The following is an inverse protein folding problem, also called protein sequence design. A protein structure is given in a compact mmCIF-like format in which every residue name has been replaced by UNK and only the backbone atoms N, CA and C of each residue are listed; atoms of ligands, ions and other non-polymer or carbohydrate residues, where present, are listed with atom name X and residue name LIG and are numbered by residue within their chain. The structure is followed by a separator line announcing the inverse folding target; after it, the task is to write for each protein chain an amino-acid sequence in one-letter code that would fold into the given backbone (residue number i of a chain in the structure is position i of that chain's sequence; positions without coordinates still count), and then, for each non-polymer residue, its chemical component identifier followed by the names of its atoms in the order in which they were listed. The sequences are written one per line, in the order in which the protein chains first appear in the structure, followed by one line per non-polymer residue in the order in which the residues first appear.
data_IF_613500110984
#
_entry.id   IF_613500110984
#
_cell.length_a   1.000
_cell.length_b   1.000
_cell.length_c   1.000
_cell.angle_alpha   90.00
_cell.angle_beta   90.00
_cell.angle_gamma   90.00
#
_symmetry.space_group_name_H-M   'P 1'
#
loop_
_entity.id
_entity.type
_entity.pdbx_description
1 polymer ?
#
# COMPACT_ATOMS: atom_id res chain seq x y z
N UNK A 1 28.16 27.23 26.64
CA UNK A 1 27.50 28.63 27.02
C UNK A 1 26.05 28.69 26.76
N UNK A 2 25.22 27.46 25.97
CA UNK A 2 24.03 27.22 25.97
C UNK A 2 23.23 26.92 27.31
N UNK A 3 23.75 26.35 28.20
CA UNK A 3 23.38 26.18 29.36
C UNK A 3 22.91 27.25 29.97
N UNK A 4 24.28 28.16 30.81
CA UNK A 4 24.10 28.89 31.01
C UNK A 4 22.75 30.16 30.61
N UNK A 5 22.73 30.08 29.50
CA UNK A 5 21.29 31.16 28.90
C UNK A 5 19.95 30.85 29.64
N UNK A 6 19.52 29.40 29.59
CA UNK A 6 18.50 28.90 30.22
C UNK A 6 18.50 28.97 31.77
N UNK A 7 19.85 28.98 32.00
CA UNK A 7 19.54 29.22 33.81
C UNK A 7 19.78 30.28 34.35
N UNK A 8 20.23 31.49 33.46
CA UNK A 8 19.93 33.15 33.98
C UNK A 8 18.49 33.46 33.35
N UNK A 9 17.55 33.02 32.78
CA UNK A 9 16.51 32.73 32.09
C UNK A 9 15.57 31.66 32.60
N UNK A 10 15.29 31.20 33.94
CA UNK A 10 14.26 30.42 33.77
C UNK A 10 12.49 30.18 33.22
N UNK A 11 12.07 31.73 33.08
CA UNK A 11 11.04 31.76 32.97
C UNK A 11 10.83 30.96 30.83
N UNK A 12 11.70 31.58 30.48
CA UNK A 12 11.77 31.42 29.21
C UNK A 12 12.03 29.79 28.85
N UNK A 13 13.08 29.08 29.66
CA UNK A 13 13.24 27.55 30.05
C UNK A 13 12.01 26.70 30.05
N UNK A 14 10.60 27.61 31.25
CA UNK A 14 9.80 27.41 31.32
C UNK A 14 8.92 27.05 30.38
N UNK A 15 8.62 28.17 29.44
CA UNK A 15 7.72 28.48 28.56
C UNK A 15 8.24 27.42 27.20
N UNK A 16 9.42 27.10 27.06
CA UNK A 16 9.76 26.37 26.43
C UNK A 16 9.74 25.06 26.36
N UNK A 17 9.61 24.41 27.39
CA UNK A 17 9.71 23.38 27.88
C UNK A 17 7.57 22.91 27.77
N UNK A 18 7.06 23.85 28.55
CA UNK A 18 5.78 23.75 28.02
C UNK A 18 5.16 23.80 26.95
N UNK A 19 5.61 24.87 25.88
CA UNK A 19 5.46 24.06 23.58
C UNK A 19 5.89 23.02 23.86
N UNK A 20 7.23 22.63 23.97
CA UNK A 20 7.74 20.86 23.68
C UNK A 20 6.51 20.05 23.75
N UNK A 21 6.35 20.50 25.50
CA UNK A 21 5.54 19.33 26.03
C UNK A 21 4.02 19.45 25.37
N UNK A 22 3.44 20.19 25.21
CA UNK A 22 2.02 20.28 24.13
C UNK A 22 2.28 20.16 22.67
N UNK A 23 3.52 20.37 22.12
CA UNK A 23 3.75 19.63 20.38
C UNK A 23 3.84 18.49 20.57
N UNK A 24 4.07 18.24 21.65
CA UNK A 24 4.25 16.66 22.13
C UNK A 24 2.69 15.69 22.03
N UNK A 25 2.27 16.45 23.32
CA UNK A 25 0.50 15.97 23.38
C UNK A 25 -0.32 15.46 22.44
N UNK A 26 -0.03 17.11 21.41
CA UNK A 26 -0.81 16.82 19.97
C UNK A 26 -0.39 16.35 18.80
N UNK A 27 0.60 16.07 18.99
CA UNK A 27 1.38 15.03 17.74
C UNK A 27 0.65 13.35 18.52
N UNK A 28 0.58 13.20 19.77
CA UNK A 28 0.36 12.12 20.28
C UNK A 28 -1.09 11.98 19.85
N UNK A 29 -2.18 12.50 19.89
CA UNK A 29 -3.29 12.22 19.76
C UNK A 29 -3.87 13.00 18.36
N UNK A 30 -2.61 13.03 17.05
CA UNK A 30 -3.07 12.80 15.66
C UNK A 30 -1.71 11.96 14.92
N UNK A 31 -1.12 10.98 15.24
CA UNK A 31 -0.22 10.18 14.76
C UNK A 31 -1.47 8.73 14.75
N UNK A 32 -1.77 8.58 13.32
CA UNK A 32 -1.90 7.32 13.03
C UNK A 32 -1.42 5.98 14.33
N UNK A 33 -2.29 5.27 14.69
CA UNK A 33 -2.24 4.00 15.76
C UNK A 33 -2.29 2.55 14.17
N UNK A 34 -1.05 2.05 13.93
CA UNK A 34 -1.38 0.55 13.67
C UNK A 34 -0.39 -0.05 14.14
N UNK A 35 -0.99 -1.45 13.92
CA UNK A 35 -0.19 -2.48 14.77
C UNK A 35 0.99 -3.13 13.92
N UNK A 36 0.96 -3.01 12.72
CA UNK A 36 2.33 -2.93 11.50
C UNK A 36 2.73 -2.03 11.20
N UNK A 37 4.12 -1.49 10.80
CA UNK A 37 3.92 -0.55 9.95
C UNK A 37 3.78 -1.71 8.31
N UNK A 38 3.72 -0.62 7.14
CA UNK A 38 2.72 -1.17 5.81
C UNK A 38 4.03 -1.94 5.34
N UNK A 39 4.30 -3.93 5.90
CA UNK A 39 5.36 -4.12 5.43
C UNK A 39 4.16 -5.12 4.67
N UNK A 40 3.07 -5.30 3.97
CA UNK A 40 2.57 -6.11 3.20
C UNK A 40 2.67 -5.60 2.06
N UNK A 41 3.26 -6.48 1.14
CA UNK A 41 3.50 -6.43 -0.29
C UNK A 41 1.50 -5.78 -1.19
N UNK A 42 1.79 -4.92 -1.58
CA UNK A 42 0.25 -4.53 -1.99
C UNK A 42 0.06 -5.20 -3.28
N UNK A 43 -1.47 -5.90 -3.25
CA UNK A 43 -1.93 -6.51 -4.00
C UNK A 43 -3.30 -6.04 -4.93
N UNK A 44 -2.97 -6.24 -6.04
CA UNK A 44 -4.17 -5.87 -6.81
C UNK A 44 -4.97 -6.60 -7.77
N UNK A 45 -6.40 -7.24 -7.52
CA UNK A 45 -7.26 -8.26 -7.83
C UNK A 45 -8.24 -7.78 -8.88
N UNK A 46 -7.40 -8.32 -10.26
CA UNK A 46 -8.09 -8.69 -11.31
C UNK A 46 -9.30 -9.56 -11.23
N UNK A 47 -10.82 -9.28 -11.48
CA UNK A 47 -11.90 -10.65 -11.70
C UNK A 47 -12.53 -10.38 -13.07
N UNK A 48 -12.69 -11.37 -13.61
CA UNK A 48 -13.22 -11.54 -15.27
C UNK A 48 -14.17 -12.48 -15.03
N UNK A 49 -15.14 -12.63 -15.84
CA UNK A 49 -16.50 -13.45 -15.53
C UNK A 49 -16.70 -13.92 -17.17
N UNK A 50 -16.17 -15.39 -17.58
CA UNK A 50 -16.95 -15.58 -18.67
C UNK A 50 -18.16 -16.94 -18.36
N UNK A 51 -18.95 -16.84 -18.47
CA UNK A 51 -20.19 -17.78 -18.51
C UNK A 51 -20.52 -18.75 -19.12
N UNK A 52 -20.11 -19.49 -18.51
CA UNK A 52 -20.69 -21.11 -19.65
C UNK A 52 -19.12 -21.46 -20.09
N UNK A 53 -17.81 -20.79 -20.27
CA UNK A 53 -16.87 -21.72 -20.49
C UNK A 53 -16.00 -22.71 -18.94
N UNK A 54 -15.48 -23.61 -19.67
CA UNK A 54 -14.72 -24.27 -18.68
C UNK A 54 -13.23 -23.35 -18.00
N UNK A 55 -12.70 -24.02 -16.75
CA UNK A 55 -11.80 -23.59 -16.45
C UNK A 55 -10.55 -23.49 -17.68
N UNK A 56 -9.93 -24.27 -18.25
CA UNK A 56 -8.78 -24.36 -19.50
C UNK A 56 -9.32 -23.41 -20.19
N UNK A 57 -10.55 -23.31 -20.94
CA UNK A 57 -10.65 -22.41 -21.83
C UNK A 57 -10.57 -20.65 -21.61
N UNK A 58 -11.18 -20.90 -19.92
CA UNK A 58 -11.06 -19.26 -19.33
C UNK A 58 -9.79 -18.85 -19.15
N UNK A 59 -8.85 -19.61 -18.89
CA UNK A 59 -7.03 -20.19 -18.70
C UNK A 59 -6.78 -19.04 -20.00
N UNK A 60 -6.83 -19.76 -21.04
CA UNK A 60 -6.04 -20.07 -22.45
C UNK A 60 -6.71 -18.54 -23.00
N UNK A 61 -8.27 -17.85 -22.68
CA UNK A 61 -8.63 -17.05 -23.70
C UNK A 61 -8.65 -15.74 -22.79
N UNK A 62 -8.80 -15.88 -21.60
CA UNK A 62 -9.03 -14.57 -20.77
C UNK A 62 -7.90 -14.40 -19.55
N UNK A 63 -7.72 -15.15 -18.90
CA UNK A 63 -6.04 -15.26 -18.67
C UNK A 63 -4.72 -14.75 -18.79
N UNK A 64 -4.28 -15.75 -19.54
CA UNK A 64 -3.20 -15.06 -20.52
C UNK A 64 -2.95 -13.85 -21.11
N UNK A 65 -4.33 -13.75 -21.83
CA UNK A 65 -4.03 -12.57 -22.67
C UNK A 65 -4.02 -11.33 -21.95
N UNK A 66 -4.53 -11.46 -20.38
CA UNK A 66 -5.12 -10.42 -19.57
C UNK A 66 -3.18 -10.64 -18.71
N UNK A 67 -3.03 -11.65 -18.31
CA UNK A 67 -1.88 -11.83 -17.82
C UNK A 67 -0.68 -10.99 -19.18
N UNK A 68 -0.85 -11.22 -19.99
CA UNK A 68 0.39 -10.48 -20.99
C UNK A 68 0.85 -9.05 -20.79
N UNK A 69 -0.72 -8.43 -20.80
CA UNK A 69 -0.95 -7.34 -20.98
C UNK A 69 -0.61 -6.70 -19.87
N UNK A 70 -0.61 -7.25 -18.50
CA UNK A 70 0.15 -7.02 -16.92
C UNK A 70 1.19 -6.85 -16.77
N UNK A 71 1.53 -7.94 -17.44
CA UNK A 71 3.17 -8.27 -17.66
C UNK A 71 4.12 -6.98 -18.30
N UNK A 72 4.58 -6.09 -17.32
CA UNK A 72 4.90 -4.69 -18.07
C UNK A 72 4.95 -3.47 -17.40
N UNK A 73 4.29 -3.77 -16.30
CA UNK A 73 4.10 -2.53 -14.77
C UNK A 73 4.89 -2.56 -14.57
N UNK A 74 5.70 -1.67 -13.54
CA UNK A 74 7.04 -1.24 -12.63
C UNK A 74 6.55 -1.93 -11.36
N UNK A 75 7.53 -2.27 -10.05
CA UNK A 75 7.72 -2.97 -8.98
C UNK A 75 6.70 -4.46 -9.19
N UNK A 76 6.49 -4.94 -10.39
CA UNK A 76 5.66 -6.29 -10.04
C UNK A 76 6.89 -7.07 -9.54
N UNK A 77 5.91 -8.18 -8.83
CA UNK A 77 6.94 -8.83 -8.08
C UNK A 77 6.64 -10.39 -8.55
N UNK A 78 5.32 -10.80 -8.79
CA UNK A 78 4.74 -11.47 -9.33
C UNK A 78 3.07 -11.70 -9.66
N UNK A 79 2.76 -12.36 -10.55
CA UNK A 79 1.18 -12.81 -11.16
C UNK A 79 0.71 -14.22 -10.75
N UNK A 80 -0.39 -14.49 -10.39
CA UNK A 80 -1.02 -15.30 -9.66
C UNK A 80 -2.88 -15.60 -10.00
N UNK A 81 -2.99 -15.85 -11.12
CA UNK A 81 -4.39 -16.83 -11.75
C UNK A 81 -5.00 -17.67 -11.13
N UNK A 82 -6.68 -17.79 -11.27
CA UNK A 82 -6.85 -18.77 -10.50
C UNK A 82 -8.54 -18.95 -11.42
N UNK A 83 -8.93 -19.83 -12.39
CA UNK A 83 -9.62 -19.68 -13.30
C UNK A 83 -10.57 -21.19 -12.86
N UNK A 84 -11.64 -20.73 -12.18
CA UNK A 84 -12.45 -21.55 -11.87
C UNK A 84 -13.61 -22.15 -13.06
N UNK A 85 -14.19 -22.99 -12.74
CA UNK A 85 -15.23 -24.46 -14.21
C UNK A 85 -16.54 -23.36 -14.04
N UNK A 86 -17.18 -22.31 -13.02
CA UNK A 86 -17.94 -21.52 -13.22
C UNK A 86 -18.17 -20.38 -14.13
N UNK A 87 -17.06 -20.23 -14.79
CA UNK A 87 -16.36 -19.24 -15.52
C UNK A 87 -15.87 -17.98 -15.16
N UNK A 88 -15.18 -18.15 -13.62
CA UNK A 88 -14.87 -16.92 -13.37
C UNK A 88 -13.27 -17.32 -12.83
N UNK A 89 -12.48 -16.05 -13.75
CA UNK A 89 -11.22 -15.94 -13.59
C UNK A 89 -11.23 -14.59 -12.40
N UNK A 90 -9.92 -14.69 -11.61
CA UNK A 90 -9.13 -13.86 -10.22
C UNK A 90 -7.83 -14.44 -10.49
N UNK A 91 -6.94 -12.77 -11.13
CA UNK A 91 -5.72 -12.86 -10.96
C UNK A 91 -5.26 -11.55 -9.99
N UNK A 92 -4.58 -12.55 -9.32
CA UNK A 92 -3.68 -11.29 -8.21
C UNK A 92 -2.61 -11.01 -8.93
N UNK A 93 -2.24 -9.52 -8.78
CA UNK A 93 -1.05 -9.08 -8.84
C UNK A 93 -0.31 -8.46 -8.06
N UNK A 94 1.03 -9.41 -7.57
CA UNK A 94 1.29 -8.60 -6.14
C UNK A 94 2.69 -7.42 -6.80
N UNK A 95 2.55 -6.21 -6.10
CA UNK A 95 3.80 -5.54 -5.80
C UNK A 95 4.81 -5.55 -4.93
N UNK A 96 6.09 -4.58 -5.23
CA UNK A 96 6.99 -4.60 -3.97
C UNK A 96 6.54 -3.77 -2.83
N UNK A 97 7.43 -3.84 -1.65
CA UNK A 97 6.75 -3.50 -0.57
C UNK A 97 6.96 -1.94 -0.36
N UNK A 98 6.79 -1.05 -0.51
CA UNK A 98 6.25 0.24 -0.50
C UNK A 98 6.03 1.50 -1.92
N UNK A 99 5.45 0.03 -3.02
CA UNK A 99 4.82 0.85 -4.15
C UNK A 99 3.32 1.32 -3.99
N UNK A 100 3.07 2.37 -4.33
CA UNK A 100 1.69 3.26 -4.15
C UNK A 100 0.33 2.66 -4.56
N UNK A 101 -0.65 1.82 -3.53
CA UNK A 101 -1.71 1.67 -4.31
C UNK A 101 -2.14 1.82 -5.75
N UNK A 102 -2.67 3.03 -5.39
CA UNK A 102 -3.69 3.93 -6.41
C UNK A 102 -2.61 4.01 -7.36
N UNK A 103 -1.26 4.11 -7.59
CA UNK A 103 -0.82 4.16 -9.22
C UNK A 103 -0.61 2.99 -9.85
N UNK A 104 -0.34 1.66 -8.50
CA UNK A 104 -0.87 0.51 -9.26
C UNK A 104 -2.39 0.05 -10.07
N UNK A 105 -2.59 0.17 -9.23
CA UNK A 105 -4.28 0.25 -9.65
C UNK A 105 -4.13 0.84 -10.84
N UNK A 106 -4.04 2.31 -10.94
CA UNK A 106 -4.06 2.57 -12.38
C UNK A 106 -3.01 2.05 -13.41
N UNK A 107 -2.16 1.49 -13.08
CA UNK A 107 -1.09 1.25 -14.37
C UNK A 107 -1.76 -0.37 -14.68
N UNK A 108 -2.07 -1.37 -13.78
CA UNK A 108 -3.12 -2.31 -14.29
C UNK A 108 -4.17 -2.10 -15.15
N UNK A 109 -4.55 -0.74 -14.80
CA UNK A 109 -6.64 -0.71 -15.21
C UNK A 109 -5.58 0.13 -16.88
N UNK A 110 -5.13 0.57 -17.20
CA UNK A 110 -4.22 1.21 -18.48
C UNK A 110 -3.88 0.06 -19.11
#
# INVERSE_FOLDING_TARGET
MLSRFFIDRPRFAAVLSIVIALSGVLAATRLPLAQFPDIAPPEIQVTAVYPGANAEVVEATVATPIEEEVNGVDDLLYLSSSSSNNGVMSLTVTFEAGTDPDLAQVDVQN
#
